data_IF_504763442544
#
_entry.id   IF_504763442544
#
_cell.length_a   1.000
_cell.length_b   1.000
_cell.length_c   1.000
_cell.angle_alpha   90.00
_cell.angle_beta   90.00
_cell.angle_gamma   90.00
#
_symmetry.space_group_name_H-M   'P 1'
#
loop_
_entity.id
_entity.type
_entity.pdbx_description
1 polymer ?
#
# COMPACT_ATOMS: atom_id res chain seq x y z
N UNK A 1 -0.26 29.26 -15.25
CA UNK A 1 -0.85 27.63 -15.37
C UNK A 1 -0.04 26.67 -16.31
N UNK A 2 1.56 26.59 -15.46
CA UNK A 2 2.02 25.59 -16.31
C UNK A 2 2.42 24.09 -15.57
N UNK A 3 1.75 24.15 -14.64
CA UNK A 3 2.16 22.73 -13.23
C UNK A 3 1.23 21.38 -13.58
N UNK A 4 0.26 21.51 -14.40
CA UNK A 4 -0.64 20.29 -15.09
C UNK A 4 0.16 19.72 -15.87
N UNK A 5 1.19 19.91 -16.70
CA UNK A 5 1.78 19.09 -18.08
C UNK A 5 2.98 18.02 -17.35
N UNK A 6 3.24 18.39 -16.51
CA UNK A 6 4.54 17.10 -15.47
C UNK A 6 3.43 16.03 -15.43
N UNK A 7 2.53 16.18 -14.74
CA UNK A 7 1.71 15.05 -13.63
C UNK A 7 0.99 13.73 -14.72
N UNK A 8 0.41 15.11 -16.45
CA UNK A 8 -0.26 14.28 -17.50
C UNK A 8 0.21 13.49 -18.29
N UNK A 9 1.62 13.33 -18.04
CA UNK A 9 3.06 12.52 -18.55
C UNK A 9 2.99 10.77 -17.95
N UNK A 10 2.56 11.24 -16.95
CA UNK A 10 3.16 9.69 -16.12
C UNK A 10 1.84 8.98 -15.92
N UNK A 11 0.65 9.71 -16.10
CA UNK A 11 -0.74 8.95 -15.18
C UNK A 11 -2.12 9.15 -16.04
N UNK A 12 -2.35 8.22 -16.12
CA UNK A 12 -3.72 8.65 -17.20
C UNK A 12 -4.99 9.41 -16.66
N UNK A 13 -5.50 10.11 -17.12
CA UNK A 13 -6.65 11.31 -16.65
C UNK A 13 -7.77 11.02 -16.33
N UNK A 14 -8.19 9.26 -15.60
CA UNK A 14 -9.04 8.56 -15.07
C UNK A 14 -8.85 7.82 -13.83
N UNK A 15 -9.13 8.61 -12.73
CA UNK A 15 -8.11 8.41 -11.17
C UNK A 15 -8.83 7.39 -10.60
N UNK A 16 -9.42 6.08 -11.39
CA UNK A 16 -10.22 4.87 -10.93
C UNK A 16 -9.05 3.72 -11.24
N UNK A 17 -8.05 4.12 -10.95
CA UNK A 17 -6.74 2.83 -10.70
C UNK A 17 -7.09 1.86 -9.96
N UNK A 18 -8.24 1.61 -8.64
CA UNK A 18 -8.33 0.22 -8.14
C UNK A 18 -9.26 -0.72 -8.97
N UNK A 19 -10.22 -0.14 -10.14
CA UNK A 19 -11.63 -0.39 -10.89
C UNK A 19 -11.46 -1.77 -11.27
N UNK A 20 -10.19 -2.26 -12.10
CA UNK A 20 -9.97 -3.26 -12.54
C UNK A 20 -9.99 -4.23 -11.79
N UNK A 21 -8.82 -4.19 -10.67
CA UNK A 21 -8.74 -4.95 -9.43
C UNK A 21 -10.07 -5.62 -8.77
N UNK A 22 -10.67 -4.40 -8.61
CA UNK A 22 -12.60 -4.82 -7.59
C UNK A 22 -13.03 -5.86 -8.40
N UNK A 23 -12.51 -5.58 -9.94
CA UNK A 23 -13.82 -6.43 -10.95
C UNK A 23 -12.96 -7.49 -10.66
N UNK A 24 -12.14 -8.11 -10.96
CA UNK A 24 -11.31 -9.26 -11.22
C UNK A 24 -11.89 -10.07 -9.86
N UNK A 25 -11.69 -9.27 -8.72
CA UNK A 25 -12.25 -9.81 -7.45
C UNK A 25 -13.41 -10.48 -6.95
N UNK A 26 -14.55 -9.31 -7.81
CA UNK A 26 -15.74 -9.52 -7.64
C UNK A 26 -15.96 -11.13 -8.58
N UNK A 27 -15.65 -11.05 -9.41
CA UNK A 27 -15.41 -12.76 -10.42
C UNK A 27 -14.77 -13.36 -9.66
N UNK A 28 -13.88 -13.01 -8.73
CA UNK A 28 -13.62 -14.30 -8.45
C UNK A 28 -14.99 -14.67 -7.12
N UNK A 29 -15.40 -13.88 -6.54
CA UNK A 29 -16.12 -14.24 -5.37
C UNK A 29 -17.72 -15.10 -6.22
N UNK A 30 -18.09 -14.40 -7.22
CA UNK A 30 -18.88 -14.76 -7.79
C UNK A 30 -19.11 -15.94 -8.23
N UNK A 31 -17.63 -16.30 -8.69
CA UNK A 31 -17.80 -17.83 -9.11
C UNK A 31 -17.18 -18.65 -7.90
N UNK A 32 -17.38 -18.26 -6.64
CA UNK A 32 -17.55 -19.47 -4.95
C UNK A 32 -16.45 -19.35 -4.49
N UNK A 33 -15.04 -18.58 -5.27
CA UNK A 33 -14.05 -18.12 -4.15
C UNK A 33 -14.52 -17.18 -2.84
N UNK A 34 -14.79 -17.43 -1.60
CA UNK A 34 -14.57 -16.98 0.05
C UNK A 34 -13.83 -16.02 0.21
N UNK A 35 -14.63 -14.61 0.01
CA UNK A 35 -13.62 -13.27 0.70
C UNK A 35 -12.82 -13.58 1.16
N UNK A 36 -12.67 -14.10 2.58
CA UNK A 36 -11.74 -14.36 3.27
C UNK A 36 -10.24 -15.49 2.72
N UNK A 37 -10.64 -16.19 1.64
CA UNK A 37 -9.44 -16.50 1.35
C UNK A 37 -8.72 -16.15 0.40
N UNK A 38 -9.16 -14.59 0.41
CA UNK A 38 -8.18 -13.85 -0.88
C UNK A 38 -7.34 -12.87 -0.31
N UNK A 39 -6.05 -12.64 -0.27
CA UNK A 39 -5.24 -12.25 0.06
C UNK A 39 -4.99 -11.14 -1.21
N UNK A 40 -4.66 -10.23 -0.43
CA UNK A 40 -4.30 -8.76 -1.51
C UNK A 40 -2.53 -8.69 -1.45
N UNK A 41 -1.71 -8.99 -2.25
CA UNK A 41 -0.50 -8.43 -2.46
C UNK A 41 -0.22 -6.93 -3.34
N UNK A 42 0.31 -5.93 -2.86
CA UNK A 42 0.44 -4.70 -3.50
C UNK A 42 2.09 -4.50 -2.92
N UNK A 43 2.89 -4.50 -4.18
CA UNK A 43 3.67 -3.76 -4.17
C UNK A 43 4.24 -2.36 -4.68
N UNK A 44 5.06 -1.44 -4.06
CA UNK A 44 5.69 -0.53 -4.58
C UNK A 44 4.34 0.60 -4.61
N UNK A 45 3.97 1.47 -5.45
CA UNK A 45 2.75 1.76 -6.00
C UNK A 45 1.48 0.78 -5.64
N UNK A 46 1.74 -0.13 -6.50
CA UNK A 46 0.40 -1.21 -6.53
C UNK A 46 -0.05 -1.60 -5.03
N UNK A 47 0.85 -1.39 -3.77
CA UNK A 47 0.11 -0.92 -2.58
C UNK A 47 -0.96 -0.12 -2.37
N UNK A 48 -0.52 1.17 -2.82
CA UNK A 48 -1.19 1.68 -3.07
C UNK A 48 -2.86 1.32 -3.10
N UNK A 49 -2.65 0.93 -4.61
CA UNK A 49 -4.12 0.46 -5.11
C UNK A 49 -4.44 -0.90 -4.09
N UNK A 50 -3.72 -1.73 -4.26
CA UNK A 50 -4.42 -2.86 -2.84
C UNK A 50 -4.69 -2.38 -1.55
N UNK A 51 -4.62 -1.14 -1.12
CA UNK A 51 -5.02 -0.41 -0.09
C UNK A 51 -6.62 0.09 -0.17
N UNK A 52 -6.85 0.70 -1.35
CA UNK A 52 -8.18 0.85 -1.94
C UNK A 52 -8.95 -0.24 -2.11
N UNK A 53 -8.40 -0.91 -3.08
CA UNK A 53 -9.38 -2.17 -3.39
C UNK A 53 -10.02 -3.34 -1.75
N UNK A 54 -9.07 -3.19 -1.41
CA UNK A 54 -9.56 -3.84 0.80
C UNK A 54 -10.27 -2.95 1.07
N UNK A 55 -10.52 -1.57 1.18
CA UNK A 55 -11.76 -0.40 1.69
C UNK A 55 -12.63 -0.54 0.65
N UNK A 56 -12.60 -0.83 -0.27
CA UNK A 56 -13.73 -0.68 -1.29
C UNK A 56 -14.68 -2.30 -0.73
N UNK A 57 -14.25 -2.85 -0.74
CA UNK A 57 -14.84 -4.36 -0.12
C UNK A 57 -15.24 -4.22 1.69
N UNK A 58 -14.07 -4.04 2.39
CA UNK A 58 -14.38 -3.73 4.29
C UNK A 58 -15.64 -2.45 3.95
N UNK A 59 -16.14 -1.60 3.17
CA UNK A 59 -16.55 -0.72 3.26
C UNK A 59 -18.29 -1.28 2.33
N UNK A 60 -18.39 -2.78 2.39
CA UNK A 60 -19.07 -3.08 1.93
C UNK A 60 -19.73 -4.35 3.06
N UNK A 61 -18.99 -4.65 4.05
CA UNK A 61 -18.97 -5.54 4.58
C UNK A 61 -18.51 -6.56 4.27
N UNK A 62 -18.17 -6.70 3.25
CA UNK A 62 -17.17 -8.09 2.41
C UNK A 62 -15.52 -8.20 3.11
N UNK A 63 -15.83 -8.94 4.13
CA UNK A 63 -14.16 -9.24 4.58
C UNK A 63 -12.87 -10.21 3.95
N UNK A 64 -12.57 -9.54 3.13
CA UNK A 64 -11.23 -9.93 2.30
C UNK A 64 -10.36 -10.93 3.82
N UNK A 65 -9.13 -11.55 2.96
CA UNK A 65 -8.47 -12.51 3.67
C UNK A 65 -7.25 -11.58 4.41
N UNK A 66 -7.13 -10.92 4.12
CA UNK A 66 -5.76 -9.95 4.32
C UNK A 66 -4.90 -9.37 3.26
N UNK A 67 -3.74 -8.62 3.72
CA UNK A 67 -2.57 -7.56 2.84
C UNK A 67 -1.63 -8.03 2.99
N UNK A 68 -0.67 -7.93 2.12
CA UNK A 68 0.33 -7.64 2.31
C UNK A 68 0.86 -6.77 1.62
N UNK A 69 1.73 -5.25 2.29
CA UNK A 69 2.19 -4.44 1.40
C UNK A 69 3.77 -5.20 1.33
N UNK A 70 4.81 -4.66 0.03
CA UNK A 70 5.67 -4.47 -0.35
C UNK A 70 6.49 -3.61 -0.79
N UNK A 71 7.49 -2.90 -0.06
CA UNK A 71 8.40 -1.61 -0.73
C UNK A 71 6.83 -0.66 -0.53
N UNK A 72 6.02 -0.33 -0.35
CA UNK A 72 5.28 0.30 -0.47
C UNK A 72 5.01 1.78 1.14
N UNK A 73 4.91 2.90 -0.04
CA UNK A 73 4.89 4.21 0.77
C UNK A 73 3.99 4.54 1.50
N UNK A 74 4.12 5.33 2.54
CA UNK A 74 2.66 5.59 3.66
C UNK A 74 1.90 6.35 3.44
N UNK A 75 2.14 7.21 2.42
CA UNK A 75 1.16 7.80 1.81
C UNK A 75 1.77 8.55 0.20
N UNK A 76 0.95 8.57 -1.01
CA UNK A 76 1.62 9.41 -2.27
C UNK A 76 2.07 10.44 -2.11
N UNK A 77 1.57 11.44 -0.93
CA UNK A 77 2.19 13.17 -0.34
C UNK A 77 3.36 12.72 -0.01
N UNK A 78 3.45 11.91 0.70
CA UNK A 78 4.83 12.04 1.74
C UNK A 78 5.86 11.23 0.33
N UNK A 79 5.42 10.14 -0.62
CA UNK A 79 6.37 9.55 -1.36
C UNK A 79 6.69 10.77 -2.04
N UNK A 80 6.28 11.55 -2.30
CA UNK A 80 6.44 12.69 -3.65
C UNK A 80 7.42 13.15 -3.01
N UNK A 81 7.23 13.75 -1.15
CA UNK A 81 8.37 14.39 -0.67
C UNK A 81 9.48 14.03 -0.82
N UNK A 82 9.92 12.40 -0.57
CA UNK A 82 11.25 12.15 -0.34
C UNK A 82 11.40 11.02 -1.87
N UNK A 83 10.86 10.97 -2.37
CA UNK A 83 11.36 10.61 -4.26
C UNK A 83 12.65 11.09 -4.15
N UNK A 84 13.76 10.25 -4.90
CA UNK A 84 14.97 10.99 -5.39
C UNK A 84 14.80 10.98 -6.85
N UNK A 85 13.28 11.33 -7.24
CA UNK A 85 13.10 11.82 -8.50
C UNK A 85 13.21 13.52 -9.03
N UNK A 86 13.88 13.54 -10.19
CA UNK A 86 14.28 15.45 -10.61
C UNK A 86 12.69 15.62 -10.73
N UNK A 87 12.13 14.97 -11.58
CA UNK A 87 10.39 15.52 -11.51
C UNK A 87 9.84 15.71 -10.39
N UNK A 88 9.68 14.86 -9.12
CA UNK A 88 9.51 14.58 -7.88
C UNK A 88 9.90 16.22 -7.17
N UNK A 89 10.85 16.36 -7.33
CA UNK A 89 11.49 17.77 -6.71
C UNK A 89 10.72 18.38 -6.82
N UNK A 90 10.46 19.39 -7.85
CA UNK A 90 9.75 20.40 -8.27
C UNK A 90 8.00 20.44 -7.25
N UNK A 91 7.82 18.90 -7.55
CA UNK A 91 6.58 19.09 -6.79
C UNK A 91 6.62 18.80 -5.08
N UNK A 92 7.47 18.75 -4.49
CA UNK A 92 7.96 18.59 -3.14
C UNK A 92 8.22 19.85 -2.74
N UNK A 93 8.98 20.95 -3.80
CA UNK A 93 8.86 22.51 -2.94
C UNK A 93 7.30 23.15 -2.75
N UNK A 94 6.22 22.62 -3.67
CA UNK A 94 5.28 23.06 -3.59
C UNK A 94 5.02 23.52 -2.55
N UNK A 95 3.84 24.23 -1.39
CA UNK A 95 3.47 24.55 -0.52
C UNK A 95 2.66 23.17 -0.02
N UNK A 96 2.41 22.75 1.14
CA UNK A 96 1.89 21.01 2.21
C UNK A 96 0.24 21.36 1.33
N UNK A 97 0.40 22.28 1.77
CA UNK A 97 -1.81 22.58 1.39
C UNK A 97 -2.32 22.98 0.26
N UNK A 98 -1.00 23.01 -0.66
CA UNK A 98 -1.44 22.98 -2.19
C UNK A 98 -1.32 22.17 -2.86
N UNK A 99 -0.17 21.29 -2.56
CA UNK A 99 0.23 19.75 -2.84
C UNK A 99 -1.25 18.73 -2.44
N UNK A 100 -1.91 19.05 -1.35
CA UNK A 100 -2.35 18.06 -1.18
C UNK A 100 -3.64 18.08 -1.69
N UNK A 101 -4.14 19.46 -1.94
CA UNK A 101 -4.79 19.88 -2.56
C UNK A 101 -5.44 19.16 -3.98
N UNK A 102 -4.10 19.49 -5.04
CA UNK A 102 -4.00 19.13 -6.19
C UNK A 102 -4.37 17.77 -5.77
N UNK A 103 -3.56 16.65 -5.06
CA UNK A 103 -3.18 14.92 -5.26
C UNK A 103 -5.13 14.37 -5.24
N UNK A 104 -5.63 15.31 -4.11
CA UNK A 104 -7.21 15.21 -3.91
C UNK A 104 -7.42 15.68 -5.75
N UNK A 105 -7.54 16.61 -5.92
CA UNK A 105 -8.33 16.88 -7.32
C UNK A 105 -8.06 16.07 -8.33
N UNK A 106 -6.80 15.51 -8.80
CA UNK A 106 -5.98 14.15 -9.16
C UNK A 106 -6.64 12.91 -9.19
N UNK A 107 -7.14 12.66 -7.76
CA UNK A 107 -7.72 11.25 -7.12
C UNK A 107 -6.33 10.27 -6.72
N UNK A 108 -5.47 11.08 -6.72
CA UNK A 108 -3.94 10.36 -6.27
C UNK A 108 -3.62 10.90 -4.62
N UNK A 109 -4.70 11.09 -3.62
CA UNK A 109 -4.34 11.39 -2.27
C UNK A 109 -4.42 9.77 -1.48
N UNK A 110 -4.01 9.32 -1.91
CA UNK A 110 -3.71 7.75 -1.02
C UNK A 110 -3.05 7.95 0.33
N UNK A 111 -3.50 7.43 1.21
CA UNK A 111 -3.16 7.43 2.61
C UNK A 111 -3.31 6.35 3.29
N UNK A 112 -2.67 5.55 2.48
CA UNK A 112 -2.63 4.14 3.26
C UNK A 112 -2.48 3.80 4.86
N UNK A 113 -2.08 4.51 5.53
CA UNK A 113 -1.81 4.66 6.84
C UNK A 113 -3.46 4.78 8.19
N UNK A 114 -3.70 5.83 6.87
CA UNK A 114 -5.72 5.85 7.35
C UNK A 114 -6.58 4.85 7.01
N UNK A 115 -6.13 4.41 5.69
CA UNK A 115 -7.24 3.49 5.20
C UNK A 115 -6.91 2.47 6.44
N UNK A 116 -5.35 1.78 6.62
CA UNK A 116 -5.06 0.95 7.65
C UNK A 116 -5.79 0.95 8.79
N UNK A 117 -5.98 2.03 9.57
CA UNK A 117 -6.51 2.14 11.00
C UNK A 117 -7.62 2.11 11.12
N UNK A 118 -8.48 2.39 9.86
CA UNK A 118 -10.00 2.39 9.79
C UNK A 118 -10.63 1.02 9.33
N UNK A 119 -9.48 0.08 9.29
CA UNK A 119 -9.72 -1.57 9.28
C UNK A 119 -9.92 -2.05 10.10
N UNK A 120 -8.88 -1.46 10.92
CA UNK A 120 -8.43 -1.99 12.51
C UNK A 120 -9.15 -2.89 12.98
N UNK A 121 -10.46 -2.40 13.23
CA UNK A 121 -12.09 -3.29 13.78
C UNK A 121 -12.55 -4.51 13.01
N UNK A 122 -11.92 -4.64 11.80
CA UNK A 122 -12.26 -5.57 10.91
C UNK A 122 -11.40 -7.15 11.57
N UNK A 123 -10.72 -7.06 12.42
CA UNK A 123 -9.77 -8.15 12.22
C UNK A 123 -9.13 -8.48 11.08
N UNK A 124 -9.00 -7.69 9.76
CA UNK A 124 -8.19 -7.90 8.71
C UNK A 124 -6.42 -8.20 8.96
N UNK A 125 -5.79 -9.21 8.90
CA UNK A 125 -4.15 -9.59 8.94
C UNK A 125 -3.79 -8.16 8.31
N UNK A 126 -2.61 -7.87 8.38
CA UNK A 126 -2.03 -7.13 7.59
C UNK A 126 0.18 -7.35 7.77
N UNK A 127 0.30 -7.61 6.72
CA UNK A 127 2.27 -7.87 6.50
C UNK A 127 2.17 -6.53 5.99
N UNK A 128 3.15 -6.16 6.51
CA UNK A 128 4.20 -4.77 5.90
C UNK A 128 5.79 -5.64 5.54
N UNK A 129 6.16 -5.85 4.23
CA UNK A 129 7.54 -5.72 4.14
C UNK A 129 8.64 -5.06 3.42
N UNK A 130 9.23 -3.80 3.62
CA UNK A 130 10.00 -3.44 3.34
C UNK A 130 12.24 -3.36 3.41
N UNK A 131 12.20 -3.19 2.87
CA UNK A 131 13.76 -2.50 2.80
C UNK A 131 14.16 -1.43 3.45
N UNK A 132 14.89 -1.34 4.45
CA UNK A 132 15.35 0.18 4.42
C UNK A 132 16.24 0.79 3.88
N UNK A 133 16.85 0.13 2.98
CA UNK A 133 17.88 0.22 1.73
C UNK A 133 17.07 0.81 0.65
N UNK A 134 15.86 0.79 0.47
CA UNK A 134 14.98 1.07 -0.20
C UNK A 134 15.33 2.23 -1.18
N UNK A 135 16.06 2.39 -2.42
CA UNK A 135 16.76 4.03 -2.89
C UNK A 135 15.64 4.48 -3.43
N UNK A 136 14.22 3.49 -4.12
CA UNK A 136 13.11 4.46 -5.17
C UNK A 136 11.99 4.74 -3.88
N UNK A 137 11.34 4.24 -2.50
CA UNK A 137 10.98 4.09 -1.87
C UNK A 137 11.75 4.53 -0.80
N UNK A 138 12.78 5.39 -0.10
CA UNK A 138 13.57 5.99 0.70
C UNK A 138 12.59 5.45 2.26
N UNK A 139 13.33 5.19 3.45
CA UNK A 139 12.79 4.59 4.84
C UNK A 139 11.23 5.98 5.26
N UNK A 140 12.13 7.08 5.19
CA UNK A 140 11.05 7.89 5.36
C UNK A 140 9.51 8.41 4.99
N UNK A 141 9.57 7.78 3.92
CA UNK A 141 8.11 7.53 2.74
C UNK A 141 7.68 6.26 3.18
N UNK A 142 8.73 5.34 3.56
CA UNK A 142 7.75 3.77 3.74
C UNK A 142 6.72 3.24 4.28
N UNK A 143 5.61 2.82 4.31
CA UNK A 143 4.49 2.25 5.31
C UNK A 143 4.77 2.49 6.29
N UNK A 144 5.87 1.06 6.65
CA UNK A 144 6.43 1.20 7.83
C UNK A 144 6.51 1.89 8.30
N UNK A 145 8.22 2.88 8.31
CA UNK A 145 7.89 4.13 8.97
C UNK A 145 6.51 5.04 9.36
N UNK A 146 5.58 5.01 8.67
CA UNK A 146 4.08 5.88 8.79
C UNK A 146 3.52 4.96 9.99
N UNK A 147 3.67 3.76 9.79
CA UNK A 147 2.64 2.78 11.40
C UNK A 147 3.70 2.50 12.04
N UNK A 148 5.21 2.68 12.28
CA UNK A 148 5.51 2.28 13.47
C UNK A 148 5.03 3.43 14.09
N UNK A 149 5.46 5.13 13.63
CA UNK A 149 4.87 6.21 14.56
C UNK A 149 3.57 6.40 15.29
N UNK A 150 2.54 5.20 14.65
CA UNK A 150 1.12 4.86 14.93
C UNK A 150 0.98 4.06 16.04
N UNK A 151 0.66 5.00 17.41
CA UNK A 151 0.75 4.84 18.18
C UNK A 151 -0.95 3.55 18.79
N UNK A 152 -2.16 3.91 17.62
CA UNK A 152 -2.43 3.08 17.83
C UNK A 152 -3.28 1.47 17.46
N UNK A 153 -1.96 1.50 16.61
CA UNK A 153 -1.54 0.03 15.72
C UNK A 153 -1.71 -1.04 16.33
N UNK A 154 -3.07 -1.81 15.70
CA UNK A 154 -3.04 -2.91 16.60
C UNK A 154 -2.28 -4.01 16.06
N UNK A 155 -1.14 -4.50 17.08
CA UNK A 155 0.34 -5.01 16.49
C UNK A 155 -0.17 -6.54 16.18
N UNK A 156 -1.24 -6.91 16.78
CA UNK A 156 -1.41 -8.34 16.95
C UNK A 156 -2.09 -9.25 15.34
N UNK A 157 -2.26 -8.22 14.84
CA UNK A 157 -2.72 -8.07 13.32
C UNK A 157 -2.53 -7.12 12.37
N UNK A 158 -0.91 -6.38 13.16
CA UNK A 158 -0.21 -5.73 11.76
C UNK A 158 1.23 -6.24 12.24
N UNK A 159 1.91 -7.12 11.48
CA UNK A 159 3.41 -7.16 11.06
C UNK A 159 3.94 -6.86 10.31
N UNK A 160 5.24 -6.10 11.00
CA UNK A 160 5.95 -5.03 10.41
C UNK A 160 7.62 -5.78 9.47
N UNK A 161 7.86 -5.91 8.63
CA UNK A 161 9.42 -6.89 8.62
C UNK A 161 10.12 -5.50 7.85
N UNK A 162 11.04 -4.94 8.89
CA UNK A 162 12.13 -4.21 7.97
C UNK A 162 13.68 -5.08 7.79
N UNK A 163 14.00 -5.28 6.17
CA UNK A 163 15.09 -5.80 5.94
C UNK A 163 15.90 -5.02 5.90
N UNK A 164 17.00 -5.34 6.44
CA UNK A 164 18.66 -4.52 6.30
C UNK A 164 20.08 -5.39 5.41
N UNK A 165 19.40 -6.49 5.15
CA UNK A 165 20.66 -7.20 4.09
C UNK A 165 21.33 -6.20 3.09
N UNK A 166 22.45 -6.65 2.53
CA UNK A 166 23.08 -6.42 1.73
C UNK A 166 22.27 -6.92 0.41
N UNK A 167 21.36 -6.24 -0.32
CA UNK A 167 20.46 -6.58 -1.46
C UNK A 167 21.15 -5.57 -2.33
N UNK A 168 21.63 -6.03 -4.07
CA UNK A 168 21.72 -5.46 -4.97
C UNK A 168 20.50 -4.11 -5.69
N UNK A 169 18.97 -4.84 -5.55
CA UNK A 169 17.80 -4.35 -5.73
C UNK A 169 17.08 -4.42 -4.09
N UNK A 170 17.58 -3.32 -3.51
CA UNK A 170 16.44 -3.50 -2.42
C UNK A 170 14.65 -3.16 -1.88
N UNK A 171 14.52 -2.74 -3.52
CA UNK A 171 13.21 -2.42 -3.63
C UNK A 171 12.83 -3.35 -3.99
N UNK A 172 13.35 -4.07 -5.23
CA UNK A 172 12.24 -5.48 -5.70
C UNK A 172 13.00 -6.66 -4.99
N UNK A 173 14.10 -7.02 -4.37
CA UNK A 173 14.33 -7.90 -3.28
C UNK A 173 13.57 -8.76 -2.51
N UNK A 174 13.00 -7.13 -1.88
CA UNK A 174 11.94 -7.99 -0.65
C UNK A 174 10.69 -9.13 -1.74
N UNK A 175 10.69 -9.16 -2.92
CA UNK A 175 9.59 -10.19 -3.45
C UNK A 175 10.57 -11.45 -3.93
N UNK A 176 11.39 -11.23 -3.63
CA UNK A 176 12.29 -13.13 -3.62
C UNK A 176 12.73 -13.42 -2.21
N UNK A 177 11.88 -12.41 -1.02
CA UNK A 177 13.13 -13.06 -0.30
C UNK A 177 12.02 -14.25 0.76
N UNK A 178 12.70 -14.81 1.44
CA UNK A 178 12.35 -15.76 2.45
C UNK A 178 10.93 -15.18 3.42
N UNK A 179 11.08 -13.91 3.69
CA UNK A 179 10.38 -13.05 4.30
C UNK A 179 8.71 -13.11 4.08
N UNK A 180 8.98 -13.14 2.37
CA UNK A 180 7.89 -13.01 2.14
C UNK A 180 6.51 -14.24 1.62
N UNK A 181 7.37 -15.10 1.85
CA UNK A 181 7.02 -16.73 1.33
C UNK A 181 6.37 -17.11 3.21
N UNK A 182 7.12 -16.63 4.16
CA UNK A 182 7.31 -16.63 5.85
C UNK A 182 5.10 -15.86 5.85
N UNK A 183 5.66 -14.79 5.66
CA UNK A 183 4.17 -13.81 5.75
C UNK A 183 3.11 -13.94 5.30
N UNK A 184 3.30 -14.75 3.46
CA UNK A 184 2.17 -15.25 3.31
C UNK A 184 1.76 -16.67 3.15
N UNK A 185 2.11 -17.59 4.44
CA UNK A 185 2.31 -18.64 5.33
C UNK A 185 1.98 -18.75 6.22
N UNK A 186 2.14 -17.76 7.35
CA UNK A 186 1.71 -16.85 8.34
C UNK A 186 0.19 -16.35 7.93
N UNK A 187 -0.38 -16.09 7.01
CA UNK A 187 -1.81 -15.21 6.68
C UNK A 187 -2.25 -16.79 6.55
N UNK A 188 -1.76 -17.53 5.68
CA UNK A 188 -2.64 -18.43 5.14
C UNK A 188 -2.98 -19.47 6.48
N UNK A 189 -1.76 -20.19 7.53
CA UNK A 189 -1.96 -20.74 8.40
C UNK A 189 -3.04 -20.19 9.69
N UNK A 190 -2.98 -19.38 10.11
CA UNK A 190 -3.75 -17.92 11.25
C UNK A 190 -5.02 -18.26 10.66
N UNK A 191 -5.49 -18.92 9.69
CA UNK A 191 -7.03 -18.93 8.77
C UNK A 191 -7.36 -20.35 9.20
N UNK A 192 -6.24 -21.07 9.22
CA UNK A 192 -6.81 -23.14 9.04
C UNK A 192 -6.91 -23.44 10.64
N UNK A 193 -6.24 -22.57 11.65
CA UNK A 193 -6.24 -22.63 13.17
C UNK A 193 -7.49 -22.04 13.69
N UNK A 194 -8.31 -20.72 13.52
CA UNK A 194 -9.49 -20.47 13.60
C UNK A 194 -10.63 -20.69 13.27
N UNK A 195 -10.33 -21.82 12.29
CA UNK A 195 -11.79 -22.60 11.82
C UNK A 195 -11.99 -23.65 12.92
#
# INVERSE_FOLDING_TARGET
MAFLPLLSICLPCNGNWYQPSIKEISKLIDNGVKPENIILLGHSFGGAIASEVLKYFTDRDIKLGGIIFTSTFSSFYNAIKHFPISQTKILSILPSCLLKKMLKFLNLDFDIVSNIQKLQNNDISIAVINHERDTLIPYPAQLAKGLEDNQSLNRNLTKIVNLKSFEYDPHNGVLSGWELDENLADLILNKTMNR
#
